data_IF_527778545780
#
_entry.id   IF_527778545780
#
_cell.length_a   1.000
_cell.length_b   1.000
_cell.length_c   1.000
_cell.angle_alpha   90.00
_cell.angle_beta   90.00
_cell.angle_gamma   90.00
#
_symmetry.space_group_name_H-M   'P 1'
#
loop_
_entity.id
_entity.type
_entity.pdbx_description
1 polymer ?
#
# COMPACT_ATOMS: atom_id res chain seq x y z
N UNK A 1 -16.12 5.49 -19.19
CA UNK A 1 -14.85 4.39 -19.03
C UNK A 1 -13.74 4.99 -19.30
N UNK A 2 -13.11 4.81 -18.52
CA UNK A 2 -11.44 4.41 -18.97
C UNK A 2 -11.36 3.75 -19.99
N UNK A 3 -10.21 3.56 -20.68
CA UNK A 3 -9.35 2.31 -21.41
C UNK A 3 -8.57 1.74 -21.14
N UNK A 4 -8.66 0.45 -20.98
CA UNK A 4 -7.58 -0.54 -20.13
C UNK A 4 -6.44 -0.28 -20.12
N UNK A 5 -5.48 0.69 -20.76
CA UNK A 5 -4.57 1.03 -20.77
C UNK A 5 -4.34 1.97 -19.82
N UNK A 6 -5.22 3.28 -19.53
CA UNK A 6 -5.81 4.39 -18.82
C UNK A 6 -5.67 3.69 -17.15
N UNK A 7 -6.44 2.89 -16.99
CA UNK A 7 -6.81 1.89 -16.04
C UNK A 7 -6.06 1.19 -15.55
N UNK A 8 -5.02 0.68 -16.20
CA UNK A 8 -3.84 -0.12 -15.48
C UNK A 8 -2.96 0.98 -15.04
N UNK A 9 -2.53 2.12 -15.84
CA UNK A 9 -2.00 3.09 -15.52
C UNK A 9 -2.31 3.77 -14.27
N UNK A 10 -3.42 3.98 -14.15
CA UNK A 10 -4.09 4.20 -12.72
C UNK A 10 -3.89 3.31 -11.40
N UNK A 11 -4.25 1.94 -12.08
CA UNK A 11 -4.14 1.17 -10.62
C UNK A 11 -2.64 1.30 -9.75
N UNK A 12 -1.58 0.96 -11.15
CA UNK A 12 -0.03 1.41 -11.00
C UNK A 12 0.36 2.40 -10.17
N UNK A 13 -0.68 3.59 -10.07
CA UNK A 13 -0.19 4.68 -9.49
C UNK A 13 -1.29 5.01 -7.98
N UNK A 14 -1.77 3.91 -7.75
CA UNK A 14 -3.10 3.58 -6.91
C UNK A 14 -2.53 2.93 -5.56
N UNK A 15 -2.62 3.28 -4.15
CA UNK A 15 -2.20 2.01 -2.52
C UNK A 15 -3.74 2.44 -2.11
N UNK A 16 -3.65 1.29 -1.78
CA UNK A 16 -4.97 1.44 -0.15
C UNK A 16 -4.26 1.21 1.10
N UNK A 17 -4.82 2.02 1.52
CA UNK A 17 -4.44 1.86 3.01
C UNK A 17 -5.87 1.40 4.04
N UNK A 18 -5.64 0.24 4.65
CA UNK A 18 -6.48 -0.29 5.52
C UNK A 18 -6.19 -0.62 7.00
N UNK A 19 -7.48 -0.61 7.92
CA UNK A 19 -7.26 -0.47 9.60
C UNK A 19 -6.78 0.85 10.25
N UNK A 20 -6.60 1.87 9.35
CA UNK A 20 -6.60 2.80 9.75
C UNK A 20 -7.66 3.58 11.32
N UNK A 21 -7.25 3.58 12.15
CA UNK A 21 -8.48 4.40 13.04
C UNK A 21 -9.41 5.51 12.52
N UNK A 22 -10.54 5.06 13.29
CA UNK A 22 -11.63 6.07 12.04
C UNK A 22 -11.43 7.15 12.45
N UNK A 23 -10.82 7.70 13.91
CA UNK A 23 -9.69 8.87 14.06
C UNK A 23 -9.45 9.74 13.04
N UNK A 24 -8.77 8.89 12.13
CA UNK A 24 -7.32 9.29 11.18
C UNK A 24 -8.27 10.12 10.29
N UNK A 25 -7.77 11.26 9.78
CA UNK A 25 -7.76 12.15 8.85
C UNK A 25 -7.16 12.75 7.33
N UNK A 26 -7.65 12.74 6.13
CA UNK A 26 -7.32 12.84 5.24
C UNK A 26 -5.92 13.70 4.85
N UNK A 27 -5.89 14.87 5.59
CA UNK A 27 -4.52 15.88 6.43
C UNK A 27 -3.29 14.75 6.36
N UNK A 28 -3.58 14.24 7.59
CA UNK A 28 -2.44 13.53 8.58
C UNK A 28 -2.07 12.48 7.25
N UNK A 29 -2.84 11.78 6.45
CA UNK A 29 -2.62 11.08 6.07
C UNK A 29 -1.64 11.56 4.66
N UNK A 30 -1.88 12.71 4.17
CA UNK A 30 -0.98 13.45 3.12
C UNK A 30 -0.20 13.41 4.00
N UNK A 31 -0.17 14.56 4.84
CA UNK A 31 0.92 15.05 5.23
C UNK A 31 2.35 13.71 5.62
N UNK A 32 1.72 12.95 5.52
CA UNK A 32 2.81 11.41 6.05
C UNK A 32 3.27 10.47 4.39
N UNK A 33 2.47 10.86 3.38
CA UNK A 33 2.82 10.55 1.65
C UNK A 33 3.59 11.55 0.55
N UNK A 34 3.36 12.76 1.71
CA UNK A 34 3.53 13.91 1.22
C UNK A 34 5.39 13.79 1.06
N UNK A 35 5.83 13.37 1.63
CA UNK A 35 7.11 12.60 2.17
C UNK A 35 7.77 11.85 0.68
N UNK A 36 6.40 10.96 -0.31
CA UNK A 36 7.28 10.45 -0.86
C UNK A 36 7.28 11.17 -2.02
N UNK A 37 8.33 10.46 -2.74
CA UNK A 37 8.69 11.14 -4.55
C UNK A 37 7.23 10.99 -5.17
N UNK A 38 6.45 11.50 -5.87
CA UNK A 38 5.85 11.22 -7.37
C UNK A 38 4.60 12.37 -6.93
N UNK A 39 4.43 12.58 -5.61
CA UNK A 39 2.75 13.68 -5.06
C UNK A 39 1.83 12.80 -5.18
N UNK A 40 0.60 13.77 -4.78
CA UNK A 40 -0.55 13.20 -4.38
C UNK A 40 -1.14 13.56 -5.28
N UNK A 41 -2.50 12.88 -6.58
CA UNK A 41 -3.15 13.78 -7.20
C UNK A 41 -4.68 13.41 -6.33
N UNK A 42 -5.28 12.77 -5.24
CA UNK A 42 -5.92 12.26 -4.99
C UNK A 42 -5.56 11.61 -3.60
N UNK A 43 -6.90 11.95 -2.16
CA UNK A 43 -6.74 10.95 -1.05
C UNK A 43 -8.39 10.80 -0.89
N UNK A 44 -9.03 9.52 -0.85
CA UNK A 44 -10.07 9.62 -0.20
C UNK A 44 -10.05 8.64 0.87
N UNK A 45 -10.50 9.02 1.92
CA UNK A 45 -10.74 8.29 2.88
C UNK A 45 -12.37 7.43 3.18
N UNK A 46 -12.01 6.25 3.44
CA UNK A 46 -13.33 5.79 3.28
C UNK A 46 -13.45 5.40 4.68
N UNK A 47 -14.92 5.76 5.39
CA UNK A 47 -15.30 5.71 6.71
C UNK A 47 -17.14 4.79 6.84
N UNK A 48 -16.95 3.24 7.34
CA UNK A 48 -18.42 3.25 7.57
C UNK A 48 -18.59 3.08 9.02
N UNK A 49 -19.83 3.51 9.52
CA UNK A 49 -19.95 3.81 10.58
C UNK A 49 -19.76 2.48 11.22
N UNK A 50 -20.19 1.75 11.10
CA UNK A 50 -20.51 0.14 11.47
C UNK A 50 -18.95 -0.34 11.69
N UNK A 51 -17.88 0.03 11.49
CA UNK A 51 -16.53 -0.54 11.75
C UNK A 51 -15.34 0.64 11.91
N UNK A 52 -15.19 0.33 13.30
CA UNK A 52 -13.67 1.26 14.34
C UNK A 52 -12.59 1.57 13.32
N UNK A 53 -12.86 1.39 12.11
CA UNK A 53 -11.43 1.15 11.22
C UNK A 53 -12.26 2.04 9.79
N UNK A 54 -11.09 2.92 9.33
CA UNK A 54 -11.36 4.01 7.92
C UNK A 54 -10.03 3.07 7.30
N UNK A 55 -10.75 3.42 5.84
CA UNK A 55 -9.52 3.26 5.01
C UNK A 55 -8.90 3.93 3.99
N UNK A 56 -7.79 4.62 3.35
CA UNK A 56 -7.73 5.43 2.47
C UNK A 56 -7.19 4.90 0.72
N UNK A 57 -7.72 5.12 -0.13
CA UNK A 57 -7.21 5.51 -1.72
C UNK A 57 -6.91 6.45 -1.94
N UNK A 58 -5.23 6.19 -1.94
CA UNK A 58 -4.48 7.28 -2.58
C UNK A 58 -4.01 7.40 -3.91
N UNK A 59 -3.91 8.18 -4.75
CA UNK A 59 -3.71 8.30 -5.56
C UNK A 59 -2.83 9.18 -6.23
N UNK A 60 -1.65 9.08 -6.59
CA UNK A 60 -0.12 9.62 -7.31
C UNK A 60 -0.52 10.07 -8.47
N UNK A 61 0.54 10.98 -8.61
CA UNK A 61 0.72 11.62 -9.98
C UNK A 61 1.57 10.54 -10.63
N UNK A 62 2.90 9.76 -10.55
CA UNK A 62 3.56 9.08 -10.51
C UNK A 62 3.67 7.71 -9.89
N UNK A 63 3.58 6.68 -10.81
CA UNK A 63 4.26 5.19 -10.19
C UNK A 63 5.18 5.07 -9.41
N UNK A 64 6.17 5.75 -9.15
CA UNK A 64 7.09 5.88 -8.48
C UNK A 64 6.42 6.10 -7.31
N UNK A 65 5.54 7.64 -6.86
CA UNK A 65 4.91 7.70 -5.81
C UNK A 65 4.12 6.68 -5.02
N UNK A 66 3.23 5.66 -5.54
CA UNK A 66 2.77 4.34 -5.12
C UNK A 66 4.18 3.17 -4.86
N UNK A 67 4.81 3.02 -5.50
CA UNK A 67 6.02 1.95 -5.20
C UNK A 67 6.71 2.54 -4.14
N UNK A 68 7.52 3.93 -4.10
CA UNK A 68 8.08 3.73 -2.75
C UNK A 68 7.20 4.13 -1.19
N UNK A 69 5.65 4.81 -1.69
CA UNK A 69 4.69 4.43 -0.54
C UNK A 69 4.79 2.81 0.35
N UNK A 70 4.54 1.76 -0.59
CA UNK A 70 4.96 0.74 0.06
C UNK A 70 6.07 -0.04 0.33
N UNK A 71 7.21 0.58 -0.13
CA UNK A 71 8.36 0.25 0.47
C UNK A 71 8.11 0.76 1.52
N UNK A 72 8.10 2.04 1.90
CA UNK A 72 8.14 2.39 3.64
C UNK A 72 6.89 1.56 4.58
N UNK A 73 5.91 1.28 3.70
CA UNK A 73 4.88 0.54 4.73
C UNK A 73 5.50 -1.11 4.95
N UNK A 74 6.56 -1.75 4.16
CA UNK A 74 7.12 -2.77 4.24
C UNK A 74 8.26 -2.80 5.29
N UNK A 75 8.63 -1.72 5.72
CA UNK A 75 9.65 -1.27 6.53
C UNK A 75 9.25 -1.41 7.86
N UNK A 76 7.57 -1.66 8.22
CA UNK A 76 6.90 -1.45 9.55
C UNK A 76 6.95 0.17 9.65
N UNK A 77 6.57 1.06 9.10
CA UNK A 77 6.44 2.27 9.40
C UNK A 77 4.98 2.76 9.13
N UNK A 78 3.99 2.97 10.52
CA UNK A 78 3.20 3.63 10.53
C UNK A 78 2.95 4.56 9.34
N UNK A 79 1.23 4.50 8.92
CA UNK A 79 0.76 5.86 8.49
C UNK A 79 1.22 7.06 9.57
N UNK A 80 2.00 7.50 9.22
CA UNK A 80 2.54 8.44 10.00
C UNK A 80 2.59 8.06 11.54
N UNK A 81 1.72 8.08 12.42
CA UNK A 81 1.40 7.62 13.71
C UNK A 81 0.27 6.53 13.74
N UNK A 82 -0.09 5.39 13.05
CA UNK A 82 -1.14 5.02 13.16
C UNK A 82 -0.67 3.47 12.50
N UNK A 83 -1.14 2.50 13.13
CA UNK A 83 -1.03 1.22 12.53
C UNK A 83 -1.75 1.01 11.30
N UNK A 84 -1.39 0.72 10.29
CA UNK A 84 -1.98 0.62 9.04
C UNK A 84 -1.65 -0.08 7.72
N UNK A 85 -2.12 -0.43 7.08
CA UNK A 85 -1.91 -1.61 6.05
C UNK A 85 -1.96 -1.26 4.81
N UNK A 86 -0.20 -1.08 4.31
CA UNK A 86 -0.59 -0.36 2.98
C UNK A 86 -0.57 -1.73 1.67
N UNK A 87 -1.42 -1.71 0.67
CA UNK A 87 -1.23 -2.37 -0.45
C UNK A 87 -1.24 -1.59 -1.39
N UNK A 88 -1.01 -2.28 -2.75
CA UNK A 88 -1.19 -1.74 -4.05
C UNK A 88 -3.02 -1.68 -4.47
N UNK A 89 -3.92 -1.05 -4.84
CA UNK A 89 -4.63 -0.97 -5.59
C UNK A 89 -5.08 -2.51 -6.75
N UNK A 90 -3.86 -2.84 -7.37
CA UNK A 90 -3.97 -4.27 -8.27
C UNK A 90 -4.11 -5.60 -7.12
N UNK A 91 -3.35 -5.95 -6.03
CA UNK A 91 -3.68 -6.51 -4.59
C UNK A 91 -5.06 -6.62 -4.21
N UNK A 92 -5.96 -5.28 -4.26
CA UNK A 92 -7.11 -5.64 -3.82
C UNK A 92 -8.44 -6.33 -4.58
N UNK A 93 -7.81 -5.74 -5.76
CA UNK A 93 -8.85 -6.19 -6.86
C UNK A 93 -8.57 -7.21 -7.31
N UNK A 94 -7.35 -8.22 -7.19
CA UNK A 94 -6.76 -9.55 -6.97
C UNK A 94 -7.29 -10.68 -6.08
N UNK A 95 -7.90 -9.64 -4.78
CA UNK A 95 -8.40 -10.21 -3.36
C UNK A 95 -6.87 -11.06 -3.11
N UNK A 96 -5.74 -10.63 -3.32
CA UNK A 96 -4.65 -10.55 -2.74
C UNK A 96 -4.94 -10.77 -0.74
N UNK A 97 -4.73 -11.88 0.06
CA UNK A 97 -4.14 -12.13 1.59
C UNK A 97 -3.18 -10.46 1.68
N UNK A 98 -3.45 -9.88 2.51
CA UNK A 98 -2.99 -8.61 3.09
C UNK A 98 -2.79 -8.91 4.03
N UNK A 99 -1.45 -8.78 4.53
CA UNK A 99 -0.45 -8.65 6.01
C UNK A 99 0.46 -8.07 6.27
N UNK A 100 -0.05 -7.49 7.80
CA UNK A 100 0.96 -6.19 8.60
C UNK A 100 2.61 -6.97 8.71
N UNK A 101 2.94 -7.95 8.35
CA UNK A 101 4.12 -8.42 8.39
C UNK A 101 4.63 -8.57 6.89
N UNK A 102 5.57 -8.24 6.65
CA UNK A 102 6.16 -8.37 5.15
C UNK A 102 6.51 -9.85 5.25
N UNK A 103 5.98 -10.22 4.08
CA UNK A 103 6.26 -12.13 3.82
C UNK A 103 7.99 -12.32 4.32
N UNK A 104 8.07 -13.12 5.30
CA UNK A 104 9.84 -13.12 4.99
C UNK A 104 10.06 -13.88 4.02
N UNK A 105 11.32 -13.42 3.08
CA UNK A 105 11.02 -13.69 1.58
C UNK A 105 11.84 -15.07 2.05
N UNK A 106 10.94 -16.12 1.21
CA UNK A 106 11.36 -17.60 1.09
C UNK A 106 12.59 -17.51 0.40
N UNK A 107 13.50 -17.17 1.05
CA UNK A 107 14.96 -17.74 0.48
C UNK A 107 15.22 -18.58 -0.26
N UNK A 108 15.37 -18.56 -2.06
CA UNK A 108 15.35 -19.31 -2.94
C UNK A 108 16.57 -20.48 -2.07
N UNK A 109 15.83 -21.91 -1.77
CA UNK A 109 16.52 -22.67 -1.22
C UNK A 109 17.48 -23.67 -2.57
N UNK A 110 18.83 -22.83 -2.59
CA UNK A 110 19.88 -23.40 -3.51
C UNK A 110 19.96 -24.73 -3.08
N UNK A 111 19.31 -25.39 -4.26
CA UNK A 111 19.57 -26.95 -4.47
C UNK A 111 20.97 -27.54 -4.59
N UNK A 112 21.99 -26.88 -3.73
CA UNK A 112 23.45 -27.14 -3.97
C UNK A 112 23.68 -28.36 -2.75
N UNK A 113 23.84 -29.71 -3.55
CA UNK A 113 24.37 -30.87 -3.30
C UNK A 113 25.49 -31.31 -2.47
N UNK A 114 24.82 -31.92 -1.20
CA UNK A 114 26.38 -32.35 -0.60
C UNK A 114 27.01 -33.47 -0.87
N UNK A 115 27.71 -33.56 -1.57
CA UNK A 115 28.89 -34.51 -1.73
C UNK A 115 29.89 -34.78 -0.48
N UNK A 116 29.16 -36.30 -0.35
CA UNK A 116 30.18 -36.81 1.10
C UNK A 116 31.35 -36.94 0.86
N UNK A 117 32.04 -36.66 1.76
CA UNK A 117 33.54 -36.89 1.94
C UNK A 117 34.20 -37.50 3.47
#
# INVERSE_FOLDING_TARGET
>A
MLNDKEGEKLLKRTIVVFELPFVAEEKQIREFFEKVSGGISSIDVIKANALVFSSAVIQFNKEKGAEKAIELARHGVAVGQFDGIVCTAQDVIEGKKLSRTAPKEEGKANAGGCKNQ
#
